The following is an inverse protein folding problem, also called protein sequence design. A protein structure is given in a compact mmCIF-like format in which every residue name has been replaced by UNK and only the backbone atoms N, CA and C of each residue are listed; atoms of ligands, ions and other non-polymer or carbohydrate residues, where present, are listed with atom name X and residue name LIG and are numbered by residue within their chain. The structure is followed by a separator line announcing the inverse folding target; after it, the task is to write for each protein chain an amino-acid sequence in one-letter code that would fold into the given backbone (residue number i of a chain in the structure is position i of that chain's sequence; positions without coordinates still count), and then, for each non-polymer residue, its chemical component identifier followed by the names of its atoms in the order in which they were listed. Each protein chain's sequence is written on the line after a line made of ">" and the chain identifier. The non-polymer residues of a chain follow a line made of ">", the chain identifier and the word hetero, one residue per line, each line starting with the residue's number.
data_IF_848009949936
#
_entry.id   IF_848009949936
#
_cell.length_a   1.000
_cell.length_b   1.000
_cell.length_c   1.000
_cell.angle_alpha   90.00
_cell.angle_beta   90.00
_cell.angle_gamma   90.00
#
_symmetry.space_group_name_H-M   'P 1'
#
loop_
_entity.id
_entity.type
_entity.pdbx_description
1 polymer ?
#
# COMPACT_ATOMS: atom_id res chain seq x y z
N UNK A 1 27.47 15.72 -0.41
CA UNK A 1 27.18 14.56 0.85
C UNK A 1 25.83 14.59 0.14
N UNK A 2 25.72 13.74 -0.26
CA UNK A 2 23.79 13.56 -0.99
C UNK A 2 23.64 12.39 -0.19
N UNK A 3 24.23 11.06 0.23
CA UNK A 3 23.99 9.91 0.53
C UNK A 3 23.26 9.96 1.97
N UNK A 4 23.27 10.90 2.94
CA UNK A 4 22.72 10.79 4.32
C UNK A 4 21.07 11.48 4.12
N UNK A 5 20.88 12.69 2.44
CA UNK A 5 19.07 12.67 1.83
C UNK A 5 19.07 11.15 1.78
N UNK A 6 19.77 10.05 0.79
CA UNK A 6 18.51 8.75 0.01
C UNK A 6 18.87 8.13 1.22
N UNK A 7 19.51 7.79 2.64
CA UNK A 7 19.72 7.68 4.04
C UNK A 7 17.85 7.56 4.29
N UNK A 8 17.85 8.71 4.71
CA UNK A 8 16.34 9.36 5.27
C UNK A 8 15.47 8.97 4.45
N UNK A 9 15.12 9.11 3.11
CA UNK A 9 14.20 8.65 1.61
C UNK A 9 14.05 6.82 1.50
N UNK A 10 15.53 6.25 2.30
CA UNK A 10 14.84 4.70 2.47
C UNK A 10 14.37 4.32 3.78
N UNK A 11 14.34 5.33 4.41
CA UNK A 11 13.74 4.77 6.53
C UNK A 11 12.74 5.67 6.31
N UNK A 12 11.70 6.16 5.12
CA UNK A 12 10.02 6.87 5.63
C UNK A 12 9.05 6.80 4.99
N UNK A 13 9.22 5.92 3.70
CA UNK A 13 7.77 5.35 2.80
C UNK A 13 8.01 3.65 2.51
N UNK A 14 7.49 2.72 3.52
CA UNK A 14 7.16 1.74 3.03
C UNK A 14 5.68 2.14 2.69
N UNK A 15 5.81 2.36 1.23
CA UNK A 15 4.45 2.34 0.24
C UNK A 15 4.41 1.12 0.36
N UNK A 16 3.68 0.87 1.00
CA UNK A 16 3.27 -1.39 1.18
C UNK A 16 2.50 -1.40 -0.12
N UNK A 17 3.46 -2.07 -1.11
CA UNK A 17 2.48 -2.38 -2.68
C UNK A 17 1.84 -3.74 -2.04
N UNK A 18 0.13 -3.73 -1.90
CA UNK A 18 -0.28 -4.61 -2.06
C UNK A 18 -1.23 -5.07 -3.43
N UNK A 19 -1.57 -5.80 -3.20
CA UNK A 19 -2.48 -6.71 -4.46
C UNK A 19 -3.33 -6.71 -4.25
N UNK A 20 -4.70 -6.01 -4.57
CA UNK A 20 -5.77 -6.45 -4.80
C UNK A 20 -6.43 -7.20 -5.90
N UNK A 21 -6.75 -8.78 -5.44
CA UNK A 21 -7.46 -9.26 -6.73
C UNK A 21 -6.27 -9.87 -7.85
N UNK A 22 -4.81 -9.49 -7.47
CA UNK A 22 -3.88 -9.83 -8.41
C UNK A 22 -3.17 -8.93 -9.35
N UNK A 23 -3.94 -7.19 -8.94
CA UNK A 23 -3.54 -6.07 -9.52
C UNK A 23 -2.85 -5.11 -8.08
N UNK A 24 -2.07 -4.65 -8.41
CA UNK A 24 -1.36 -3.63 -7.55
C UNK A 24 -2.20 -2.66 -7.41
N UNK A 25 -2.38 -2.00 -5.82
CA UNK A 25 -3.26 -1.18 -5.84
C UNK A 25 -2.56 -0.28 -4.27
N UNK A 26 -2.61 0.65 -4.20
CA UNK A 26 -2.49 1.31 -3.09
C UNK A 26 -3.28 1.73 -1.88
N UNK A 27 -2.93 1.79 -0.69
CA UNK A 27 -3.76 2.10 0.26
C UNK A 27 -3.53 3.23 0.54
N UNK A 28 -4.91 3.84 0.68
CA UNK A 28 -5.28 5.52 0.56
C UNK A 28 -5.69 5.59 1.59
N UNK A 29 -6.66 4.79 2.96
CA UNK A 29 -6.63 4.86 4.42
C UNK A 29 -7.38 3.29 4.74
N UNK A 30 -7.25 3.43 5.98
CA UNK A 30 -7.52 1.97 6.67
C UNK A 30 -8.38 2.45 8.02
N UNK A 31 -10.10 1.53 7.35
CA UNK A 31 -10.91 1.90 8.72
C UNK A 31 -10.81 0.47 9.62
N UNK A 32 -9.84 0.99 10.40
CA UNK A 32 -10.15 0.11 11.58
C UNK A 32 -10.99 -0.69 12.26
N UNK A 33 -12.48 0.15 12.59
CA UNK A 33 -13.62 -0.28 12.94
C UNK A 33 -14.31 -1.15 12.32
N UNK A 34 -14.74 -0.78 10.79
CA UNK A 34 -15.29 -1.69 9.97
C UNK A 34 -13.89 -2.41 9.35
N UNK A 35 -12.59 -2.94 9.31
CA UNK A 35 -11.69 -3.38 9.26
C UNK A 35 -11.57 -3.52 7.41
N UNK A 36 -11.97 -2.60 6.74
CA UNK A 36 -11.61 -2.15 5.54
C UNK A 36 -10.54 -1.08 5.39
N UNK A 37 -10.22 -1.04 4.24
CA UNK A 37 -8.90 -0.21 3.38
C UNK A 37 -9.66 0.21 2.33
N UNK A 38 -9.33 1.74 2.10
CA UNK A 38 -9.42 2.11 0.89
C UNK A 38 -8.37 1.81 -0.08
N UNK A 39 -8.29 1.50 -1.18
CA UNK A 39 -7.29 1.20 -1.93
C UNK A 39 -7.48 1.89 -3.72
N UNK A 40 -6.34 2.22 -3.73
CA UNK A 40 -6.24 3.19 -5.28
C UNK A 40 -5.53 2.38 -6.20
N UNK A 41 -6.31 1.38 -7.38
CA UNK A 41 -5.51 0.75 -8.02
C UNK A 41 -4.27 1.28 -9.43
N UNK A 42 -3.17 1.04 -8.91
CA UNK A 42 -2.31 1.66 -9.92
C UNK A 42 -2.24 1.58 -11.22
N UNK A 43 -2.39 2.95 -11.87
CA UNK A 43 -2.40 3.20 -13.38
C UNK A 43 -3.74 3.76 -13.69
N UNK A 44 -4.58 3.73 -12.48
CA UNK A 44 -6.19 4.43 -12.65
C UNK A 44 -6.66 5.85 -11.31
N UNK A 45 -7.15 5.97 -11.66
CA UNK A 45 -8.04 7.18 -10.68
C UNK A 45 -9.08 6.80 -9.83
N UNK A 46 -9.40 5.13 -9.96
CA UNK A 46 -10.37 4.34 -9.33
C UNK A 46 -10.04 3.85 -7.74
N UNK A 47 -10.43 4.04 -7.17
CA UNK A 47 -10.57 3.94 -5.89
C UNK A 47 -11.90 2.91 -4.97
N UNK A 48 -11.44 1.74 -4.51
CA UNK A 48 -11.94 1.20 -3.84
C UNK A 48 -12.26 0.59 -2.95
N UNK A 49 -13.21 0.48 -1.58
CA UNK A 49 -13.03 -0.11 -0.33
C UNK A 49 -13.02 -1.26 -0.54
N UNK A 50 -12.06 -2.51 0.19
CA UNK A 50 -12.09 -3.73 0.34
C UNK A 50 -11.58 -3.88 1.50
N UNK A 51 -12.22 -5.23 1.93
CA UNK A 51 -12.01 -5.75 3.40
C UNK A 51 -9.95 -6.03 3.39
N UNK A 52 -9.68 -5.25 4.49
CA UNK A 52 -8.05 -5.38 4.75
C UNK A 52 -8.05 -6.91 4.67
N UNK A 53 -8.55 -8.03 5.01
CA UNK A 53 -8.51 -9.50 4.73
C UNK A 53 -8.56 -9.67 3.21
N UNK A 54 -9.13 -9.27 2.19
CA UNK A 54 -8.66 -9.12 0.88
C UNK A 54 -7.75 -8.54 0.21
N UNK A 55 -6.53 -8.18 1.03
CA UNK A 55 -5.48 -7.49 0.69
C UNK A 55 -3.98 -8.59 0.92
N UNK A 56 -3.38 -8.69 -0.43
CA UNK A 56 -2.15 -9.58 0.07
C UNK A 56 -0.85 -8.67 -0.39
N UNK A 57 0.06 -8.59 1.00
CA UNK A 57 0.87 -8.16 0.95
C UNK A 57 2.56 -8.18 0.04
N UNK A 58 2.72 -7.80 -0.68
CA UNK A 58 3.81 -7.88 -1.48
C UNK A 58 5.38 -8.29 -0.97
N UNK A 59 4.77 -7.89 0.28
CA UNK A 59 6.69 -7.74 1.27
C UNK A 59 6.53 -8.86 1.87
N UNK A 60 5.55 -10.22 2.04
CA UNK A 60 5.86 -11.36 2.42
C UNK A 60 6.50 -12.30 1.59
N UNK A 61 7.79 -12.26 1.12
CA UNK A 61 8.38 -13.23 0.28
C UNK A 61 9.39 -13.41 1.33
N UNK A 62 9.79 -14.36 2.41
CA UNK A 62 10.19 -15.61 3.27
C UNK A 62 11.08 -14.93 4.16
#
# INVERSE_FOLDING_TARGET
>A
MIIDRAIEIMSSTNNISVLYAGKPVWIESLDKDKRTAVVSVVGTSQTEEVPVASLTDTGSEM
#
